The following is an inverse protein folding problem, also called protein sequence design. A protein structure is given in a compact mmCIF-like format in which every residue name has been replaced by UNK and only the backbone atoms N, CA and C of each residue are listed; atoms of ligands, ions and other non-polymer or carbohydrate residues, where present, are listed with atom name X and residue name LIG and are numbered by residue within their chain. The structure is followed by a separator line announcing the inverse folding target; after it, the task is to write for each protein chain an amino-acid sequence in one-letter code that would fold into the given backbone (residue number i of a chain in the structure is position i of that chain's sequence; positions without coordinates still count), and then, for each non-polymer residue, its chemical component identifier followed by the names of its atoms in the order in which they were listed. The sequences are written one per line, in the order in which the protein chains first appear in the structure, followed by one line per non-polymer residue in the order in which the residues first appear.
data_IF_650838740882
#
_entry.id   IF_650838740882
#
_cell.length_a   1.000
_cell.length_b   1.000
_cell.length_c   1.000
_cell.angle_alpha   90.00
_cell.angle_beta   90.00
_cell.angle_gamma   90.00
#
_symmetry.space_group_name_H-M   'P 1'
#
loop_
_entity.id
_entity.type
_entity.pdbx_description
1 polymer ?
#
# COMPACT_ATOMS: atom_id res chain seq x y z
N UNK A 1 -11.69 -12.26 0.32
CA UNK A 1 -10.31 -11.91 -0.20
C UNK A 1 -9.26 -12.67 0.06
N UNK A 2 -8.20 -12.98 -1.16
CA UNK A 2 -6.95 -13.78 -0.49
C UNK A 2 -5.91 -12.28 -0.26
N UNK A 3 -5.10 -12.96 0.39
CA UNK A 3 -4.25 -12.07 0.94
C UNK A 3 -3.46 -11.43 -0.50
N UNK A 4 -3.26 -12.33 -1.24
CA UNK A 4 -2.51 -11.66 -2.80
C UNK A 4 -3.52 -10.81 -3.49
N UNK A 5 -4.62 -11.42 -3.74
CA UNK A 5 -5.42 -10.04 -4.14
C UNK A 5 -5.77 -9.10 -3.54
N UNK A 6 -5.41 -8.62 -2.32
CA UNK A 6 -5.59 -7.73 -1.35
C UNK A 6 -4.14 -6.75 -1.33
N UNK A 7 -3.54 -7.57 -1.19
CA UNK A 7 -1.70 -6.03 -1.46
C UNK A 7 -1.80 -5.86 -2.71
N UNK A 8 -2.46 -6.37 -3.69
CA UNK A 8 -2.42 -5.67 -5.21
C UNK A 8 -3.32 -4.82 -5.26
N UNK A 9 -4.46 -4.88 -5.07
CA UNK A 9 -5.27 -4.33 -4.36
C UNK A 9 -4.85 -2.65 -3.84
N UNK A 10 -3.74 -2.83 -2.74
CA UNK A 10 -3.69 -1.58 -1.83
C UNK A 10 -3.10 -1.38 -2.83
N UNK A 11 -2.11 -2.21 -3.36
CA UNK A 11 -0.70 -1.09 -4.42
C UNK A 11 -1.37 -0.74 -5.36
N UNK A 12 -2.42 -1.23 -6.22
CA UNK A 12 -2.95 -0.27 -7.72
C UNK A 12 -3.47 1.60 -6.71
N UNK A 13 -4.30 0.92 -5.41
CA UNK A 13 -4.68 2.68 -4.40
C UNK A 13 -3.51 3.37 -4.52
N UNK A 14 -2.79 3.16 -3.99
CA UNK A 14 -1.41 3.95 -3.59
C UNK A 14 -0.79 4.37 -4.74
N UNK A 15 -0.58 3.44 -5.85
CA UNK A 15 -0.64 4.48 -7.25
C UNK A 15 -1.63 5.09 -7.92
N UNK A 16 -2.71 5.37 -7.16
CA UNK A 16 -3.81 5.80 -8.06
C UNK A 16 -4.01 7.52 -7.75
N UNK A 17 -3.02 8.01 -6.46
CA UNK A 17 -3.10 9.40 -5.44
C UNK A 17 -1.78 8.97 -4.46
N UNK A 18 -1.00 10.05 -4.53
CA UNK A 18 -0.38 10.63 -3.83
C UNK A 18 -0.71 9.78 -2.48
N UNK A 19 -1.00 10.25 -1.69
CA UNK A 19 -1.45 10.10 -0.06
C UNK A 19 -2.62 9.50 0.04
N UNK A 20 -2.64 8.74 0.96
CA UNK A 20 -3.70 7.78 1.16
C UNK A 20 -4.31 7.91 3.00
N UNK A 21 -5.30 8.18 3.56
CA UNK A 21 -5.08 8.19 4.60
C UNK A 21 -5.55 6.18 5.45
N UNK A 22 -4.80 6.21 6.22
CA UNK A 22 -5.25 4.25 6.63
C UNK A 22 -6.50 3.82 6.80
N UNK A 23 -7.59 5.12 7.50
CA UNK A 23 -8.67 4.39 7.62
C UNK A 23 -9.88 4.55 5.68
N UNK A 24 -9.00 5.40 4.92
CA UNK A 24 -9.70 5.45 3.51
C UNK A 24 -9.52 4.04 3.14
N UNK A 25 -7.72 3.71 3.20
CA UNK A 25 -7.79 2.18 2.31
C UNK A 25 -8.66 0.94 3.64
N UNK A 26 -8.61 0.92 4.42
CA UNK A 26 -9.24 0.20 5.22
C UNK A 26 -10.80 0.50 5.26
N UNK A 27 -11.56 0.89 5.10
CA UNK A 27 -12.75 1.25 4.19
C UNK A 27 -12.89 0.84 2.79
N UNK A 28 -11.92 1.00 1.89
CA UNK A 28 -11.72 1.00 0.26
C UNK A 28 -12.11 -1.21 0.25
N UNK A 29 -11.02 -1.69 1.09
CA UNK A 29 -10.39 -2.76 1.35
C UNK A 29 -11.40 -3.97 1.76
N UNK A 30 -12.60 -3.32 2.88
CA UNK A 30 -13.10 -3.51 3.92
C UNK A 30 -12.28 -4.43 4.90
N UNK A 31 -11.52 -4.04 5.24
CA UNK A 31 -10.15 -4.42 6.14
C UNK A 31 -10.28 -3.84 7.67
N UNK A 32 -9.38 -3.67 8.66
CA UNK A 32 -9.27 -3.34 9.34
C UNK A 32 -8.04 -2.33 9.34
N UNK A 33 -8.27 -1.50 10.03
CA UNK A 33 -6.95 -0.65 10.03
C UNK A 33 -5.06 -0.82 10.71
N UNK A 34 -5.88 -2.28 11.42
CA UNK A 34 -4.63 -3.25 11.71
C UNK A 34 -4.27 -3.76 10.43
N UNK A 35 -5.13 -4.53 9.23
CA UNK A 35 -4.56 -5.19 8.47
C UNK A 35 -3.80 -4.85 7.24
N UNK A 36 -4.53 -3.09 7.25
CA UNK A 36 -3.68 -1.83 6.54
C UNK A 36 -2.20 -2.15 6.57
N UNK A 37 -1.93 -1.54 8.12
CA UNK A 37 -0.35 -2.01 8.49
C UNK A 37 0.22 -2.86 8.31
N UNK A 38 -0.29 -3.86 8.32
CA UNK A 38 0.12 -5.24 8.00
C UNK A 38 1.05 -6.01 6.53
N UNK A 39 -0.44 -5.08 5.87
CA UNK A 39 -0.49 -5.18 3.91
C UNK A 39 0.77 -4.37 3.83
N UNK A 40 1.10 -3.04 4.17
CA UNK A 40 2.04 -2.32 4.13
C UNK A 40 3.50 -2.70 4.39
N UNK A 41 3.50 -3.34 5.71
CA UNK A 41 4.55 -4.15 6.04
C UNK A 41 5.29 -4.78 4.54
N UNK A 42 4.11 -5.75 4.43
CA UNK A 42 4.64 -6.76 3.49
C UNK A 42 4.77 -6.19 2.26
N UNK A 43 4.25 -5.11 1.80
CA UNK A 43 4.62 -4.17 0.38
C UNK A 43 5.84 -4.12 0.33
N UNK A 44 6.62 -3.15 1.98
CA UNK A 44 7.81 -3.10 2.58
C UNK A 44 8.61 -4.28 1.92
N UNK A 45 8.66 -5.34 2.61
CA UNK A 45 9.21 -6.77 2.44
C UNK A 45 9.52 -7.13 0.96
N UNK A 46 8.29 -6.23 -0.07
CA UNK A 46 8.37 -6.75 -1.16
C UNK A 46 8.88 -6.11 -2.04
N UNK A 47 10.11 -4.83 -1.22
CA UNK A 47 10.62 -3.71 -1.89
C UNK A 47 10.08 -2.72 -2.47
N UNK A 48 8.01 -2.78 -1.89
CA UNK A 48 7.72 -1.59 -2.78
C UNK A 48 7.53 -0.18 -1.73
N UNK A 49 8.24 1.17 -1.74
CA UNK A 49 8.68 1.95 -0.94
C UNK A 49 7.56 2.81 -0.91
N UNK A 50 6.78 1.88 0.46
CA UNK A 50 5.55 2.69 0.85
C UNK A 50 6.15 3.48 2.41
N UNK A 51 5.89 4.63 2.12
CA UNK A 51 6.17 6.04 3.73
C UNK A 51 5.18 6.45 4.48
N UNK A 52 5.11 6.17 5.67
CA UNK A 52 4.05 6.35 6.60
C UNK A 52 4.27 8.08 7.23
N UNK A 53 2.76 8.93 6.47
CA UNK A 53 2.35 9.79 6.66
C UNK A 53 2.28 9.95 8.58
N UNK A 54 3.05 11.03 9.16
CA UNK A 54 2.67 11.63 10.76
C UNK A 54 1.83 12.38 10.87
N UNK A 55 0.97 12.14 12.39
CA UNK A 55 -0.32 13.06 12.48
C UNK A 55 -1.46 12.47 12.23
N UNK A 56 -2.89 13.41 12.72
CA UNK A 56 -3.69 12.80 12.96
C UNK A 56 -4.62 12.19 12.13
N UNK A 57 -4.22 12.57 10.90
CA UNK A 57 -5.03 12.37 9.57
C UNK A 57 -3.79 11.27 9.05
N UNK A 58 -3.20 10.58 9.68
CA UNK A 58 -2.38 9.79 9.18
C UNK A 58 -2.21 8.69 8.28
N UNK A 59 -1.12 9.00 7.08
CA UNK A 59 -1.27 7.98 6.16
C UNK A 59 -0.40 7.21 5.12
N UNK A 60 -0.74 6.82 4.52
CA UNK A 60 0.51 5.82 3.28
C UNK A 60 0.38 6.88 2.24
N UNK A 61 2.06 6.60 1.61
CA UNK A 61 1.94 6.84 0.37
C UNK A 61 2.86 5.83 -0.53
N UNK A 62 2.38 5.58 -1.66
CA UNK A 62 3.96 5.10 -2.67
C UNK A 62 4.53 6.43 -2.76
N UNK A 63 6.47 6.17 -2.63
CA UNK A 63 7.27 7.08 -3.12
C UNK A 63 7.14 6.70 -4.40
N UNK A 64 7.29 8.23 -5.28
CA UNK A 64 7.48 8.09 -6.77
C UNK A 64 9.01 8.21 -6.95
N UNK A 65 9.09 6.96 -7.46
CA UNK A 65 10.49 6.48 -8.43
C UNK A 65 10.86 5.27 -7.66
N UNK A 66 11.47 4.34 -8.64
CA UNK A 66 12.84 3.25 -8.75
C UNK A 66 11.98 1.60 -8.35
N UNK A 67 10.46 1.66 -8.19
CA UNK A 67 9.85 0.28 -7.96
C UNK A 67 9.54 0.25 -9.22
N UNK A 68 10.72 -0.22 -10.16
CA UNK A 68 9.89 -1.03 -11.07
C UNK A 68 9.53 -2.65 -11.17
N UNK A 69 8.36 -3.09 -11.27
CA UNK A 69 7.93 -4.46 -10.99
C UNK A 69 9.17 -5.14 -11.18
N UNK A 70 9.22 -6.33 -10.81
CA UNK A 70 10.52 -7.50 -11.25
C UNK A 70 10.42 -7.71 -12.95
N UNK A 71 11.09 -6.43 -14.28
CA UNK A 71 10.67 -6.83 -15.27
C UNK A 71 11.31 -8.79 -15.73
N UNK A 72 10.37 -9.67 -16.09
CA UNK A 72 10.73 -10.99 -15.86
C UNK A 72 11.14 -10.20 -17.43
N UNK A 73 12.09 -10.47 -17.69
CA UNK A 73 12.68 -10.49 -19.49
C UNK A 73 12.60 -11.74 -20.05
N UNK A 74 11.83 -12.41 -20.73
CA UNK A 74 12.14 -13.75 -21.66
C UNK A 74 12.91 -12.89 -22.87
#
# INVERSE_FOLDING_TARGET
MTTSARLLKLLSLLQTRRDWSGEELADRLEVSGRTIRRDVERLRELGYPVDALSGPAGGYRLEAGTAMPPLLLD
#
